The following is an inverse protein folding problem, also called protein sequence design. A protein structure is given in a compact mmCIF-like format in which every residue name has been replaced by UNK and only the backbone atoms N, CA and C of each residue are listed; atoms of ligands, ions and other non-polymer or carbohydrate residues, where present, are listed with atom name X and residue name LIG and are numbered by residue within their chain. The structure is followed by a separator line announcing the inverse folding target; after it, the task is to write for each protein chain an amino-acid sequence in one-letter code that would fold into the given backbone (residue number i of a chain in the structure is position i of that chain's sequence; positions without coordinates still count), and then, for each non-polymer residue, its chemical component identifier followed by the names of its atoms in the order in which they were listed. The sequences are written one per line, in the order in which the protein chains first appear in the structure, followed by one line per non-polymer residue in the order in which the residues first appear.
data_IF_016737455961
#
_entry.id   IF_016737455961
#
_cell.length_a   1.000
_cell.length_b   1.000
_cell.length_c   1.000
_cell.angle_alpha   90.00
_cell.angle_beta   90.00
_cell.angle_gamma   90.00
#
_symmetry.space_group_name_H-M   'P 1'
#
loop_
_entity.id
_entity.type
_entity.pdbx_description
1 polymer ?
#
# COMPACT_ATOMS: atom_id res chain seq x y z
N UNK A 1 16.29 -11.51 12.50
CA UNK A 1 15.11 -11.45 13.23
C UNK A 1 14.82 -9.91 13.62
N UNK A 2 15.55 -9.01 13.06
CA UNK A 2 15.44 -7.38 13.51
C UNK A 2 13.68 -7.21 12.76
N UNK A 3 12.85 -7.30 11.86
CA UNK A 3 12.01 -7.55 11.10
C UNK A 3 11.00 -7.98 11.68
N UNK A 4 11.25 -9.34 12.39
CA UNK A 4 10.15 -9.81 12.88
C UNK A 4 9.96 -9.45 14.56
N UNK A 5 11.29 -8.75 15.05
CA UNK A 5 10.84 -8.35 16.22
C UNK A 5 10.29 -7.09 16.28
N UNK A 6 10.06 -5.92 15.17
CA UNK A 6 9.18 -5.04 15.26
C UNK A 6 8.30 -4.87 15.24
N UNK A 7 7.82 -3.78 16.52
CA UNK A 7 6.11 -4.14 16.58
C UNK A 7 5.82 -2.91 16.56
N UNK A 8 6.68 -1.37 16.43
CA UNK A 8 6.23 0.13 16.28
C UNK A 8 5.57 0.17 15.17
N UNK A 9 4.93 -0.62 14.38
CA UNK A 9 4.68 -0.17 12.90
C UNK A 9 3.66 0.30 12.57
N UNK A 10 2.56 0.41 13.22
CA UNK A 10 1.40 1.36 13.35
C UNK A 10 1.43 2.66 14.42
N UNK A 11 2.37 2.74 15.06
CA UNK A 11 2.96 3.95 15.82
C UNK A 11 3.89 4.72 14.64
N UNK A 12 4.56 4.11 14.32
CA UNK A 12 5.67 4.50 13.43
C UNK A 12 4.67 4.97 11.97
N UNK A 13 3.55 4.88 11.02
CA UNK A 13 2.98 4.95 10.26
C UNK A 13 2.06 6.06 10.97
N UNK A 14 1.65 6.60 11.91
CA UNK A 14 0.93 7.33 12.58
C UNK A 14 1.89 8.77 12.85
N UNK A 15 2.73 8.69 12.17
CA UNK A 15 3.99 10.26 12.67
C UNK A 15 4.17 10.05 11.10
N UNK A 16 3.74 9.78 9.67
CA UNK A 16 3.40 9.88 8.74
C UNK A 16 2.67 11.23 8.50
N UNK A 17 3.63 12.40 7.98
CA UNK A 17 2.63 13.36 7.52
C UNK A 17 2.70 13.71 6.05
N UNK A 18 2.95 13.49 5.15
CA UNK A 18 2.47 13.50 3.54
C UNK A 18 1.71 13.05 3.03
N UNK A 19 1.19 13.29 2.07
CA UNK A 19 0.30 12.33 1.46
C UNK A 19 1.12 10.81 1.03
N UNK A 20 0.08 9.74 1.18
CA UNK A 20 0.57 8.33 0.82
C UNK A 20 -0.33 7.52 -0.06
N UNK A 21 -0.02 7.31 -1.52
CA UNK A 21 -0.65 5.94 -2.04
C UNK A 21 -0.40 4.71 -1.66
N UNK A 22 -1.49 3.80 -1.14
CA UNK A 22 -1.11 2.10 -0.98
C UNK A 22 -1.52 1.98 -2.23
N UNK A 23 -0.51 1.16 -3.31
CA UNK A 23 -0.78 0.20 -4.33
C UNK A 23 -0.89 -1.37 -3.95
N UNK A 24 -2.45 -1.24 -4.05
CA UNK A 24 -2.60 -3.27 -3.49
C UNK A 24 -2.83 -4.12 -4.23
N UNK A 25 -2.85 -5.51 -4.46
CA UNK A 25 -3.06 -6.48 -5.47
C UNK A 25 -4.48 -7.24 -4.78
N UNK A 26 -5.50 -6.92 -5.49
CA UNK A 26 -6.75 -7.74 -4.97
C UNK A 26 -6.49 -9.08 -4.65
N UNK A 27 -5.39 -9.50 -4.92
CA UNK A 27 -5.35 -11.15 -5.00
C UNK A 27 -4.11 -11.29 -4.10
N UNK A 28 -3.23 -10.61 -3.68
CA UNK A 28 -1.72 -10.71 -3.17
C UNK A 28 -1.94 -11.64 -1.76
N UNK A 29 -1.55 -12.35 -2.02
CA UNK A 29 -1.46 -13.89 -0.63
C UNK A 29 -0.57 -13.18 0.25
N UNK A 30 1.08 -12.25 0.19
CA UNK A 30 1.61 -12.41 0.91
C UNK A 30 1.42 -11.18 2.05
N UNK A 31 0.92 -9.97 1.30
CA UNK A 31 0.19 -8.90 2.26
C UNK A 31 -1.26 -8.44 1.78
N UNK A 32 -2.37 -9.19 2.51
CA UNK A 32 -3.65 -9.15 2.04
C UNK A 32 -3.87 -7.86 1.99
N UNK A 33 -4.66 -7.45 1.06
CA UNK A 33 -5.45 -5.84 0.88
C UNK A 33 -6.38 -6.03 2.74
N UNK A 34 -7.16 -7.15 3.34
CA UNK A 34 -6.95 -7.06 4.49
C UNK A 34 -6.23 -6.53 6.16
N UNK A 35 -4.70 -7.00 5.54
CA UNK A 35 -4.12 -6.86 6.16
C UNK A 35 -3.35 -5.39 6.07
N UNK A 36 -3.17 -4.78 5.11
CA UNK A 36 -3.11 -3.50 5.00
C UNK A 36 -4.46 -2.61 5.31
N UNK A 37 -5.45 -2.85 5.52
CA UNK A 37 -6.04 -2.14 5.68
C UNK A 37 -6.09 -1.13 7.29
N UNK A 38 -5.09 -1.93 8.25
CA UNK A 38 -4.68 -1.60 9.34
C UNK A 38 -3.94 -0.18 9.57
N UNK A 39 -3.02 -0.56 7.76
CA UNK A 39 -1.57 0.10 8.48
C UNK A 39 -2.16 1.79 7.28
N UNK A 40 -3.34 1.11 6.44
CA UNK A 40 -3.67 2.20 5.74
C UNK A 40 -4.73 3.33 6.47
N UNK A 41 -5.55 2.62 7.50
CA UNK A 41 -6.24 4.11 8.42
C UNK A 41 -5.34 4.15 9.32
N UNK A 42 -3.74 4.04 10.18
CA UNK A 42 -3.15 4.61 10.66
C UNK A 42 -2.34 5.80 10.00
N UNK A 43 -2.46 6.03 8.96
CA UNK A 43 -1.55 6.87 8.10
C UNK A 43 -3.08 8.11 7.74
N UNK A 44 -2.79 9.59 7.94
CA UNK A 44 -4.32 10.74 7.71
C UNK A 44 -4.36 10.91 6.89
N UNK A 45 -3.29 10.87 5.65
CA UNK A 45 -3.18 11.75 4.16
C UNK A 45 -3.25 10.33 3.53
N UNK A 46 -3.78 8.57 3.78
CA UNK A 46 -3.80 8.07 3.22
C UNK A 46 -4.83 7.66 1.87
N UNK A 47 -4.23 7.55 0.58
CA UNK A 47 -4.94 7.28 -0.69
C UNK A 47 -4.42 5.63 -0.63
N UNK A 48 -6.04 5.16 -1.08
CA UNK A 48 -5.61 2.89 -2.04
C UNK A 48 -5.99 3.08 -3.30
N UNK A 49 -5.61 2.54 -3.53
CA UNK A 49 -5.93 1.80 -5.13
C UNK A 49 -5.71 0.29 -5.28
N UNK A 50 -6.49 -0.54 -5.35
CA UNK A 50 -7.18 -2.07 -5.29
C UNK A 50 -7.13 -2.19 -6.83
N UNK A 51 -6.11 -3.10 -7.59
CA UNK A 51 -5.64 -3.52 -8.62
C UNK A 51 -5.98 -4.77 -9.37
N UNK A 52 -7.07 -4.82 -10.01
CA UNK A 52 -8.21 -6.17 -9.52
C UNK A 52 -7.24 -7.49 -11.09
N UNK A 53 -7.48 -8.75 -10.18
CA UNK A 53 -6.48 -9.39 -10.90
C UNK A 53 -5.24 -9.52 -10.79
N UNK A 54 -4.63 -9.14 -9.52
CA UNK A 54 -3.37 -8.60 -9.50
C UNK A 54 -2.69 -9.18 -8.08
N UNK A 55 -1.87 -10.46 -8.27
CA UNK A 55 -1.47 -11.18 -6.79
C UNK A 55 0.15 -9.43 -6.08
N UNK A 56 0.67 -9.89 -5.91
CA UNK A 56 1.79 -9.41 -4.79
C UNK A 56 2.89 -8.61 -5.89
N UNK A 57 3.03 -8.85 -7.11
CA UNK A 57 4.17 -8.30 -7.95
C UNK A 57 3.39 -7.47 -8.80
N UNK A 58 2.88 -6.46 -8.55
CA UNK A 58 1.92 -5.36 -9.16
C UNK A 58 2.76 -4.80 -10.64
N UNK A 59 3.99 -4.16 -10.31
CA UNK A 59 4.80 -3.64 -11.37
C UNK A 59 4.90 -4.04 -12.25
N UNK A 60 4.88 -6.10 -12.03
CA UNK A 60 5.97 -6.71 -13.06
C UNK A 60 3.92 -7.53 -13.67
N UNK A 61 2.95 -7.69 -12.76
CA UNK A 61 2.15 -8.33 -13.15
C UNK A 61 0.66 -7.22 -13.78
N UNK A 62 0.76 -6.26 -13.89
CA UNK A 62 -0.05 -4.90 -14.11
C UNK A 62 0.46 -3.37 -14.08
N UNK A 63 1.28 -3.57 -15.24
CA UNK A 63 2.26 -2.59 -15.26
C UNK A 63 2.02 -1.09 -15.34
N UNK A 64 0.85 -1.00 -16.42
CA UNK A 64 0.16 -0.39 -16.78
C UNK A 64 -0.81 0.76 -15.73
N UNK A 65 -1.67 -0.14 -14.85
CA UNK A 65 -2.23 0.05 -13.77
C UNK A 65 -1.60 0.60 -12.34
N UNK A 66 -0.58 0.21 -12.67
CA UNK A 66 0.30 0.03 -11.66
C UNK A 66 1.02 1.87 -11.58
N UNK A 67 1.45 2.16 -12.84
CA UNK A 67 1.68 3.19 -13.14
C UNK A 67 1.01 4.45 -13.58
N UNK A 68 -0.41 4.32 -14.20
CA UNK A 68 -1.43 5.16 -13.69
C UNK A 68 -2.10 5.85 -12.26
N UNK A 69 -2.00 5.06 -11.38
CA UNK A 69 -1.89 4.72 -9.93
C UNK A 69 -1.12 6.20 -9.12
N UNK A 70 0.28 5.68 -10.01
CA UNK A 70 1.71 6.36 -9.70
C UNK A 70 1.49 7.99 -10.28
N UNK A 71 0.79 7.61 -11.99
CA UNK A 71 0.90 9.46 -12.35
C UNK A 71 0.20 10.16 -11.70
N UNK A 72 -1.35 9.34 -11.20
CA UNK A 72 -2.67 10.44 -10.78
C UNK A 72 -2.40 10.70 -9.76
N UNK A 73 -1.36 10.07 -8.68
CA UNK A 73 -1.23 11.02 -7.35
C UNK A 73 -0.11 11.58 -7.31
N UNK A 74 0.51 11.79 -7.94
CA UNK A 74 1.71 12.90 -8.39
C UNK A 74 1.24 14.35 -8.70
N UNK A 75 0.12 13.90 -9.81
CA UNK A 75 -0.15 15.31 -11.32
C UNK A 75 -1.39 15.70 -9.82
N UNK A 76 -1.65 14.83 -8.74
CA UNK A 76 -3.03 15.50 -7.56
C UNK A 76 -2.62 16.79 -6.60
#
# INVERSE_FOLDING_TARGET
QACNSYQAGLDSAAKVSCPVLFVLGAQDLMTPVRVAQQLVAAISQAQQVKIPYCGHMMMIEKPDETLDALIDFIRA
#
